data_IF_792375712440
#
_entry.id   IF_792375712440
#
_cell.length_a   1.000
_cell.length_b   1.000
_cell.length_c   1.000
_cell.angle_alpha   90.00
_cell.angle_beta   90.00
_cell.angle_gamma   90.00
#
_symmetry.space_group_name_H-M   'P 1'
#
loop_
_entity.id
_entity.type
_entity.pdbx_description
1 polymer ?
#
# COMPACT_ATOMS: atom_id res chain seq x y z
N UNK A 1 3.88 3.79 29.10
CA UNK A 1 4.90 2.96 28.95
C UNK A 1 6.37 3.39 28.23
N UNK A 2 7.50 3.11 28.80
CA UNK A 2 8.65 3.71 28.52
C UNK A 2 8.74 3.00 26.88
N UNK A 3 9.06 3.47 25.85
CA UNK A 3 10.12 2.47 24.79
C UNK A 3 11.48 2.96 25.15
N UNK A 4 12.31 2.37 25.96
CA UNK A 4 13.65 2.41 26.01
C UNK A 4 14.28 2.17 25.00
N UNK A 5 15.52 2.45 24.65
CA UNK A 5 16.81 1.88 24.60
C UNK A 5 16.92 1.32 22.26
N UNK A 6 16.53 2.11 22.09
CA UNK A 6 17.48 1.81 20.69
C UNK A 6 18.69 2.06 20.70
N UNK A 7 19.54 0.71 19.75
CA UNK A 7 20.80 1.09 19.45
C UNK A 7 20.89 1.02 17.64
N UNK A 8 21.25 1.94 16.73
CA UNK A 8 21.30 1.51 15.49
C UNK A 8 22.17 1.43 14.58
N UNK A 9 21.94 0.43 13.93
CA UNK A 9 23.52 0.57 12.54
C UNK A 9 22.29 1.05 11.19
N UNK A 10 23.31 1.77 10.54
CA UNK A 10 22.36 2.15 8.84
C UNK A 10 21.75 1.54 8.74
N UNK A 11 21.05 3.45 9.17
CA UNK A 11 20.18 4.27 8.56
C UNK A 11 18.53 4.21 9.09
N UNK A 12 18.30 2.92 9.26
CA UNK A 12 17.28 2.36 9.22
C UNK A 12 15.70 2.56 10.44
N UNK A 13 16.58 2.44 11.37
CA UNK A 13 15.65 2.56 12.76
C UNK A 13 15.39 4.69 12.66
N UNK A 14 16.42 5.17 12.77
CA UNK A 14 16.11 7.09 12.28
C UNK A 14 14.54 7.05 11.38
N UNK A 15 14.88 6.47 10.01
CA UNK A 15 13.48 6.53 9.29
C UNK A 15 12.57 5.83 9.57
N UNK A 16 12.77 4.98 10.26
CA UNK A 16 11.29 3.83 11.18
C UNK A 16 10.37 4.90 12.11
N UNK A 17 11.56 5.79 12.89
CA UNK A 17 10.79 6.53 13.95
C UNK A 17 10.64 8.18 12.99
N UNK A 18 11.11 9.10 12.20
CA UNK A 18 10.91 9.96 11.54
C UNK A 18 9.05 9.41 10.91
N UNK A 19 9.04 7.74 10.36
CA UNK A 19 7.82 7.41 9.92
C UNK A 19 6.86 7.76 10.49
N UNK A 20 6.96 7.04 12.04
CA UNK A 20 6.20 7.08 12.83
C UNK A 20 6.06 8.60 14.03
N UNK A 21 6.81 9.01 13.25
CA UNK A 21 6.59 10.56 14.18
C UNK A 21 5.46 11.61 13.50
N UNK A 22 5.07 11.06 12.48
CA UNK A 22 3.86 11.71 11.35
C UNK A 22 2.51 10.66 11.53
N UNK A 23 1.55 10.57 12.37
CA UNK A 23 0.42 10.61 12.78
C UNK A 23 -1.02 10.99 11.70
N UNK A 24 -1.07 11.09 10.69
CA UNK A 24 -2.80 11.51 10.27
C UNK A 24 -3.44 10.26 9.63
N UNK A 25 -4.33 10.60 10.49
CA UNK A 25 -5.51 9.66 10.02
C UNK A 25 -6.36 10.01 8.62
N UNK A 26 -6.32 10.73 7.96
CA UNK A 26 -6.98 11.86 6.62
C UNK A 26 -5.99 11.53 5.52
N UNK A 27 -5.22 11.47 5.38
CA UNK A 27 -4.04 11.69 4.45
C UNK A 27 -3.92 10.40 3.90
N UNK A 28 -3.70 9.69 2.86
CA UNK A 28 -2.72 8.69 2.66
C UNK A 28 -1.61 8.89 2.53
N UNK A 29 -0.47 10.13 1.76
CA UNK A 29 0.65 10.61 2.00
C UNK A 29 0.40 11.99 2.90
N UNK A 30 0.67 12.09 4.06
CA UNK A 30 0.95 13.04 5.03
C UNK A 30 2.38 13.64 5.20
N UNK A 31 3.35 12.69 4.28
CA UNK A 31 4.79 12.63 4.42
C UNK A 31 5.36 13.97 3.25
N UNK A 32 4.47 13.78 2.37
CA UNK A 32 4.77 14.83 1.12
C UNK A 32 6.29 14.19 0.48
N UNK A 33 7.10 13.88 0.90
CA UNK A 33 8.39 13.00 -0.09
C UNK A 33 8.48 12.59 -1.34
N UNK A 34 9.13 12.70 -2.41
CA UNK A 34 8.80 12.07 -3.63
C UNK A 34 9.99 11.16 -3.75
N UNK A 35 9.40 9.57 -3.69
CA UNK A 35 10.22 9.05 -3.72
C UNK A 35 11.60 8.37 -4.54
N UNK A 36 11.69 9.72 -5.49
CA UNK A 36 12.25 9.00 -6.68
C UNK A 36 13.60 10.14 -6.02
N UNK A 37 13.48 11.06 -4.53
CA UNK A 37 14.47 11.20 -4.46
C UNK A 37 15.63 10.99 -3.07
N UNK A 38 15.05 9.89 -2.72
CA UNK A 38 15.75 9.03 -1.98
C UNK A 38 17.02 8.83 -2.52
N UNK A 39 17.88 9.24 -1.46
CA UNK A 39 19.61 9.04 -1.96
C UNK A 39 20.22 7.52 -1.67
N UNK A 40 19.63 7.13 -0.27
CA UNK A 40 20.33 6.39 0.24
C UNK A 40 19.51 4.69 -0.04
N UNK A 41 20.78 3.79 -0.31
CA UNK A 41 19.41 2.61 -0.37
C UNK A 41 19.19 2.40 0.98
N UNK A 42 18.08 1.56 1.51
CA UNK A 42 17.14 1.44 2.94
C UNK A 42 17.24 0.24 2.54
N UNK A 43 16.84 -1.29 3.25
CA UNK A 43 16.90 -2.38 3.86
C UNK A 43 15.86 -2.51 5.04
N UNK A 44 15.01 -2.53 4.10
CA UNK A 44 13.45 -3.16 5.56
C UNK A 44 13.63 -4.87 5.97
N UNK A 45 13.34 -4.72 7.07
CA UNK A 45 13.29 -6.00 7.73
C UNK A 45 11.83 -6.41 7.85
N UNK A 46 11.52 -6.89 6.81
CA UNK A 46 9.48 -6.88 6.13
C UNK A 46 9.08 -8.34 7.94
N UNK A 47 10.00 -9.39 7.77
CA UNK A 47 9.59 -10.55 8.57
C UNK A 47 10.78 -10.62 9.84
N UNK A 48 10.23 -10.74 11.07
CA UNK A 48 11.03 -10.55 12.45
C UNK A 48 10.26 -11.83 13.28
N UNK A 49 11.18 -13.50 13.09
CA UNK A 49 9.74 -14.28 13.78
C UNK A 49 10.64 -14.01 15.34
N UNK A 50 12.36 -14.11 15.88
CA UNK A 50 12.10 -13.39 17.12
C UNK A 50 11.68 -12.81 17.68
N UNK A 51 10.91 -11.42 17.11
CA UNK A 51 10.07 -10.54 18.04
C UNK A 51 8.37 -10.91 17.06
N UNK A 52 8.03 -12.10 16.82
CA UNK A 52 6.76 -12.56 16.64
C UNK A 52 6.27 -11.98 15.73
N UNK A 53 6.75 -10.92 14.90
CA UNK A 53 6.32 -10.12 13.23
C UNK A 53 6.27 -11.00 11.98
N UNK A 54 4.97 -11.49 11.52
CA UNK A 54 5.15 -12.22 10.57
C UNK A 54 4.78 -11.42 9.61
N UNK A 55 4.22 -11.86 7.95
CA UNK A 55 3.82 -11.58 6.82
C UNK A 55 2.55 -13.01 6.86
N UNK A 56 1.27 -12.36 5.82
CA UNK A 56 0.34 -13.45 5.49
C UNK A 56 -0.43 -12.59 3.98
N UNK A 57 -0.81 -13.07 3.16
CA UNK A 57 -1.33 -12.81 2.25
C UNK A 57 -2.68 -12.16 2.59
N UNK A 58 -3.26 -11.20 2.03
CA UNK A 58 -4.11 -10.21 2.50
C UNK A 58 -5.84 -10.98 2.27
N UNK A 59 -5.54 -12.04 1.42
CA UNK A 59 -6.68 -12.81 1.28
C UNK A 59 -6.32 -14.44 1.11
N UNK A 60 -7.27 -15.39 1.13
CA UNK A 60 -6.75 -16.63 1.61
C UNK A 60 -6.37 -17.30 0.01
N UNK A 61 -7.16 -16.59 -1.27
CA UNK A 61 -6.58 -16.96 -2.71
C UNK A 61 -6.47 -15.02 -3.02
N UNK A 62 -5.53 -15.67 -4.16
CA UNK A 62 -4.50 -14.14 -4.05
C UNK A 62 -4.35 -14.26 -5.96
N UNK A 63 -5.49 -14.46 -6.72
CA UNK A 63 -5.45 -14.69 -8.26
C UNK A 63 -5.31 -12.76 -8.55
N UNK A 64 -4.13 -12.06 -9.17
CA UNK A 64 -4.03 -10.90 -9.89
C UNK A 64 -4.93 -10.86 -10.85
N UNK A 65 -5.77 -9.80 -10.82
CA UNK A 65 -6.93 -9.57 -11.70
C UNK A 65 -6.22 -8.53 -12.65
N UNK A 66 -5.69 -7.67 -12.07
CA UNK A 66 -4.74 -6.39 -12.17
C UNK A 66 -3.53 -6.19 -11.73
N UNK A 67 -2.57 -5.57 -12.62
CA UNK A 67 -1.16 -5.64 -12.15
C UNK A 67 -0.78 -3.72 -11.86
N UNK A 68 -0.06 -3.47 -10.96
CA UNK A 68 0.84 -1.66 -11.01
C UNK A 68 1.03 -1.50 -12.30
N UNK A 69 0.22 -0.79 -13.29
CA UNK A 69 0.24 -0.29 -14.01
C UNK A 69 -0.42 0.89 -14.97
N UNK A 70 0.33 1.36 -15.67
CA UNK A 70 -0.75 3.02 -16.26
C UNK A 70 -1.76 2.14 -17.15
N UNK A 71 -3.14 2.58 -16.99
CA UNK A 71 -4.48 2.10 -17.28
C UNK A 71 -5.55 2.98 -17.82
N UNK A 72 -6.27 3.06 -18.62
CA UNK A 72 -7.22 4.08 -18.84
C UNK A 72 -7.11 5.75 -18.28
N UNK A 73 -5.81 6.31 -18.60
CA UNK A 73 -5.44 7.87 -18.74
C UNK A 73 -4.70 7.72 -17.23
N UNK A 74 -5.11 6.83 -16.18
CA UNK A 74 -4.75 7.26 -14.85
C UNK A 74 -3.57 6.12 -14.38
N UNK A 75 -2.49 6.04 -13.22
CA UNK A 75 -1.55 5.03 -12.89
C UNK A 75 -2.56 4.12 -12.12
N UNK A 76 -2.24 3.01 -11.72
CA UNK A 76 -2.53 1.81 -11.19
C UNK A 76 -2.07 1.70 -10.09
N UNK A 77 -2.11 1.99 -8.78
CA UNK A 77 -0.95 1.99 -8.11
C UNK A 77 -1.01 0.83 -7.39
N UNK A 78 -1.42 0.14 -7.45
CA UNK A 78 -1.61 -1.34 -6.56
C UNK A 78 -1.93 -2.39 -7.56
N UNK A 79 -2.00 -4.10 -7.02
CA UNK A 79 -2.65 -5.01 -7.58
C UNK A 79 -4.20 -5.01 -7.17
N UNK A 80 -5.16 -5.76 -8.06
CA UNK A 80 -6.16 -5.86 -8.10
C UNK A 80 -6.03 -7.63 -8.09
N UNK A 81 -7.06 -8.51 -6.81
CA UNK A 81 -6.93 -9.20 -6.16
C UNK A 81 -8.35 -10.02 -6.55
N UNK A 82 -7.96 -11.06 -6.96
CA UNK A 82 -9.93 -11.94 -7.00
C UNK A 82 -10.60 -12.01 -5.58
N UNK A 83 -11.71 -11.71 -5.62
CA UNK A 83 -12.39 -12.13 -4.11
C UNK A 83 -13.60 -12.16 -4.29
N UNK A 84 -14.86 -12.83 -3.55
CA UNK A 84 -16.14 -12.75 -4.10
C UNK A 84 -16.63 -11.98 -2.57
N UNK A 85 -17.75 -11.15 -2.58
CA UNK A 85 -18.16 -9.88 -1.65
C UNK A 85 -18.46 -10.44 -0.47
N UNK A 86 -17.62 -10.35 0.12
CA UNK A 86 -17.93 -10.85 1.76
C UNK A 86 -16.49 -11.72 2.35
N UNK A 87 -15.61 -11.88 1.30
CA UNK A 87 -14.49 -12.80 1.39
C UNK A 87 -13.71 -12.01 2.36
N UNK A 88 -13.36 -12.59 3.37
CA UNK A 88 -12.25 -12.26 4.98
C UNK A 88 -10.96 -11.57 4.36
N UNK A 89 -10.62 -10.08 4.51
CA UNK A 89 -9.77 -9.42 3.99
C UNK A 89 -8.89 -9.33 5.46
N UNK A 90 -7.51 -9.44 5.21
CA UNK A 90 -6.35 -9.86 6.32
C UNK A 90 -5.74 -8.59 6.38
N UNK A 91 -5.14 -8.69 7.84
CA UNK A 91 -3.59 -7.71 7.66
C UNK A 91 -2.58 -8.60 7.36
N UNK A 92 -1.95 -7.89 6.04
CA UNK A 92 -0.68 -8.77 5.82
C UNK A 92 0.64 -8.42 6.62
N UNK A 93 0.60 -7.75 7.68
CA UNK A 93 1.51 -7.64 8.63
C UNK A 93 1.40 -6.89 9.99
N UNK A 94 1.98 -7.25 11.10
CA UNK A 94 1.83 -6.45 12.07
C UNK A 94 1.77 -5.11 12.11
N UNK A 95 0.83 -4.38 12.82
CA UNK A 95 1.01 -2.95 12.70
C UNK A 95 -0.32 -2.39 13.28
N UNK A 96 -0.80 -1.27 12.60
CA UNK A 96 -1.77 -0.23 13.60
C UNK A 96 -2.81 0.72 12.40
N UNK A 97 -4.15 0.15 12.36
CA UNK A 97 -5.02 0.70 11.24
C UNK A 97 -5.03 2.67 11.39
N UNK A 98 -4.07 2.90 10.57
CA UNK A 98 -4.14 4.70 10.65
C UNK A 98 -5.56 5.29 9.60
N UNK A 99 -5.95 4.92 8.77
CA UNK A 99 -7.39 4.95 8.36
C UNK A 99 -7.98 3.71 7.97
N UNK A 100 -9.32 4.39 8.47
CA UNK A 100 -10.61 3.74 8.12
C UNK A 100 -11.45 4.40 7.47
N UNK A 101 -11.77 4.70 6.24
CA UNK A 101 -12.76 5.61 5.18
C UNK A 101 -13.75 5.29 4.03
N UNK A 102 -14.25 6.10 3.84
CA UNK A 102 -14.85 6.18 2.37
C UNK A 102 -14.30 6.99 1.15
N UNK A 103 -14.67 6.00 0.17
CA UNK A 103 -13.91 7.73 -1.11
C UNK A 103 -14.70 7.17 -1.88
N UNK A 104 -15.74 7.35 -2.27
CA UNK A 104 -16.63 7.35 -3.38
C UNK A 104 -16.26 7.76 -5.09
N UNK A 105 -15.24 8.41 -5.04
CA UNK A 105 -13.97 8.51 -6.44
C UNK A 105 -13.42 7.34 -7.01
N UNK A 106 -12.68 6.86 -5.57
CA UNK A 106 -11.82 5.75 -5.92
C UNK A 106 -11.94 4.56 -5.04
N UNK A 107 -11.14 4.56 -3.86
CA UNK A 107 -11.28 3.37 -3.08
C UNK A 107 -12.91 2.69 -2.61
N UNK A 108 -13.62 3.07 -2.63
CA UNK A 108 -14.60 2.60 -1.71
C UNK A 108 -14.54 2.83 -0.32
N UNK A 109 -15.02 1.90 0.42
CA UNK A 109 -14.70 1.76 1.85
C UNK A 109 -13.13 0.96 1.94
N UNK A 110 -12.06 1.88 2.53
CA UNK A 110 -10.77 1.34 2.17
C UNK A 110 -10.23 1.52 4.39
N UNK A 111 -9.48 0.85 3.86
CA UNK A 111 -8.37 0.46 5.08
C UNK A 111 -6.61 0.95 4.90
N UNK A 112 -6.17 1.98 5.65
CA UNK A 112 -4.57 1.72 5.36
C UNK A 112 -4.02 1.57 6.98
N UNK A 113 -2.92 0.26 6.65
CA UNK A 113 -2.31 -0.24 8.01
C UNK A 113 -0.73 0.21 7.80
N UNK A 114 -0.61 0.81 8.98
CA UNK A 114 1.09 1.19 9.37
C UNK A 114 1.91 -0.10 9.61
N UNK A 115 2.54 -0.63 9.44
CA UNK A 115 3.85 -1.77 9.58
C UNK A 115 5.04 -1.32 10.36
N UNK A 116 5.21 -2.16 11.37
CA UNK A 116 6.12 -1.99 12.57
C UNK A 116 7.79 -2.06 11.40
N UNK A 117 7.23 -2.77 10.41
CA UNK A 117 8.65 -2.76 9.39
C UNK A 117 8.80 -1.61 8.78
N UNK A 118 8.22 -0.61 8.41
CA UNK A 118 8.19 0.75 7.74
C UNK A 118 7.30 0.77 6.53
N UNK A 119 6.81 -0.12 6.56
CA UNK A 119 5.38 0.35 5.13
C UNK A 119 4.02 0.28 5.67
N UNK A 120 3.33 0.38 4.99
CA UNK A 120 1.44 1.10 5.00
C UNK A 120 1.22 -0.29 3.57
N UNK A 121 0.27 -0.76 4.07
CA UNK A 121 -0.55 -1.58 3.14
C UNK A 121 -2.24 -0.72 2.72
N UNK A 122 -2.46 -0.32 1.87
CA UNK A 122 -3.89 -0.27 1.30
C UNK A 122 -4.78 -1.38 0.51
N UNK A 123 -6.31 -1.08 1.85
CA UNK A 123 -7.19 -2.63 1.19
C UNK A 123 -8.26 -1.54 0.75
N UNK A 124 -8.46 -1.51 -0.67
CA UNK A 124 -9.58 -0.95 -1.23
C UNK A 124 -10.93 -1.73 -1.62
N UNK A 125 -12.28 -1.20 -2.19
CA UNK A 125 -13.22 -1.42 -2.63
C UNK A 125 -13.58 -2.33 -1.72
N UNK A 126 -13.65 -2.30 -0.23
CA UNK A 126 -14.13 -3.07 0.91
C UNK A 126 -15.85 -2.95 0.45
N UNK A 127 -16.86 -4.24 1.49
CA UNK A 127 -17.93 -3.99 1.58
C UNK A 127 -17.88 -3.43 2.92
N UNK A 128 -16.89 -3.86 3.86
CA UNK A 128 -17.20 -3.18 5.17
C UNK A 128 -15.91 -3.41 5.85
N UNK A 129 -15.40 -2.03 6.70
CA UNK A 129 -14.56 -2.20 8.03
C UNK A 129 -14.69 -3.06 8.98
N UNK A 130 -14.01 -3.71 10.04
CA UNK A 130 -14.39 -4.08 10.95
C UNK A 130 -13.87 -3.61 11.53
N UNK A 131 -12.72 -2.96 11.73
CA UNK A 131 -12.20 -2.12 12.88
C UNK A 131 -11.58 -0.72 13.07
N UNK A 132 -11.90 -0.16 13.63
CA UNK A 132 -11.47 1.68 13.91
C UNK A 132 -10.04 1.73 13.71
N UNK A 133 -10.38 3.50 13.93
CA UNK A 133 -8.63 3.96 13.43
C UNK A 133 -7.75 3.98 14.77
N UNK A 134 -6.67 3.34 14.87
CA UNK A 134 -6.02 3.05 16.22
C UNK A 134 -5.71 1.70 16.59
N UNK A 135 -6.50 1.10 15.92
CA UNK A 135 -6.29 -0.85 16.51
C UNK A 135 -4.95 -1.07 15.91
N UNK A 136 -4.55 -1.74 16.99
CA UNK A 136 -3.16 -2.78 16.87
C UNK A 136 -3.89 -3.80 15.59
N UNK A 137 -3.44 -4.61 14.80
CA UNK A 137 -3.54 -5.89 14.11
C UNK A 137 -2.27 -6.65 14.22
N UNK A 138 -2.49 -7.81 13.76
CA UNK A 138 -1.34 -9.27 13.96
C UNK A 138 -1.83 -9.44 12.39
N UNK A 139 -0.34 -10.08 11.94
CA UNK A 139 -0.56 -10.80 10.40
C UNK A 139 -1.55 -11.69 10.05
N UNK A 140 -2.20 -11.66 9.22
CA UNK A 140 -3.67 -12.47 9.14
C UNK A 140 -4.83 -12.52 9.34
N UNK A 141 -4.96 -11.06 10.98
CA UNK A 141 -6.26 -10.47 10.96
C UNK A 141 -6.97 -10.19 10.62
N UNK A 142 -8.56 -10.82 10.65
CA UNK A 142 -9.04 -10.07 9.74
C UNK A 142 -9.39 -8.65 9.82
N UNK A 143 -9.52 -7.82 9.19
CA UNK A 143 -9.60 -6.44 9.51
C UNK A 143 -10.85 -5.61 8.59
N UNK A 144 -11.44 -6.60 7.72
CA UNK A 144 -12.24 -5.86 6.76
C UNK A 144 -12.88 -6.92 5.78
N UNK A 145 -14.27 -7.09 4.99
CA UNK A 145 -14.80 -7.88 4.18
C UNK A 145 -14.43 -6.97 2.87
N UNK A 146 -13.88 -8.13 1.86
CA UNK A 146 -14.52 -7.70 0.43
C UNK A 146 -15.09 -7.52 -0.11
N UNK A 147 -15.19 -6.62 -1.50
CA UNK A 147 -16.90 -6.34 -2.54
C UNK A 147 -16.20 -5.53 -3.37
N UNK A 148 -17.04 -4.60 -4.11
CA UNK A 148 -16.72 -3.76 -4.99
C UNK A 148 -17.32 -2.10 -5.15
N UNK A 149 -16.73 -1.50 -3.67
CA UNK A 149 -17.45 -0.45 -2.88
C UNK A 149 -16.89 0.76 -3.97
N UNK A 150 -17.06 2.08 -4.37
CA UNK A 150 -16.59 3.01 -4.91
C UNK A 150 -16.57 2.97 -6.40
N UNK A 151 -15.00 3.46 -7.00
CA UNK A 151 -14.98 3.03 -8.57
C UNK A 151 -14.42 1.32 -9.16
N UNK A 152 -15.19 0.56 -8.66
CA UNK A 152 -15.37 -0.50 -8.97
C UNK A 152 -15.68 -1.04 -10.20
N UNK A 153 -15.14 -2.16 -11.16
CA UNK A 153 -16.08 -2.66 -12.14
C UNK A 153 -16.92 -4.10 -11.49
N UNK A 154 -16.20 -4.81 -10.45
CA UNK A 154 -16.56 -5.89 -10.27
C UNK A 154 -15.84 -6.28 -8.88
N UNK A 155 -16.39 -7.18 -8.22
CA UNK A 155 -15.78 -7.34 -6.54
C UNK A 155 -13.95 -7.86 -7.15
N UNK A 156 -13.69 -7.22 -6.12
CA UNK A 156 -11.92 -7.69 -6.24
C UNK A 156 -10.90 -6.75 -4.64
N UNK A 157 -10.35 -7.15 -3.90
CA UNK A 157 -9.59 -6.20 -3.53
C UNK A 157 -8.49 -5.03 -4.34
N UNK A 158 -8.43 -4.18 -4.02
CA UNK A 158 -7.77 -3.34 -4.69
C UNK A 158 -6.37 -3.03 -3.59
N UNK A 159 -5.29 -3.64 -3.87
CA UNK A 159 -4.00 -4.32 -2.59
C UNK A 159 -3.22 -2.99 -3.10
N UNK A 160 -2.80 -2.35 -1.76
CA UNK A 160 -1.41 -1.21 -2.41
C UNK A 160 -0.06 -1.35 -1.32
N UNK A 161 1.48 -0.96 -1.41
CA UNK A 161 2.14 -1.36 -0.82
C UNK A 161 2.66 0.40 -0.62
N UNK A 162 3.05 0.72 0.20
CA UNK A 162 3.72 1.73 0.49
C UNK A 162 5.16 2.22 1.21
N UNK A 163 5.47 2.95 1.05
CA UNK A 163 6.53 3.73 1.86
C UNK A 163 6.80 5.23 1.77
N UNK A 164 6.80 5.77 2.94
CA UNK A 164 6.59 6.86 3.04
C UNK A 164 5.48 7.78 2.31
N UNK A 165 4.06 6.91 1.97
CA UNK A 165 2.89 7.32 1.63
C UNK A 165 3.70 7.31 -0.25
N UNK A 166 4.28 6.96 -0.72
CA UNK A 166 4.95 6.56 -2.00
C UNK A 166 4.26 5.23 -2.58
N UNK A 167 3.13 4.53 -3.67
CA UNK A 167 3.29 3.59 -3.79
C UNK A 167 4.41 2.40 -4.45
N UNK A 168 4.80 1.26 -3.79
CA UNK A 168 5.36 0.46 -4.15
C UNK A 168 4.48 -0.73 -5.28
N UNK A 169 5.51 -1.16 -6.20
CA UNK A 169 4.56 -2.30 -6.72
C UNK A 169 4.41 -3.50 -6.23
N UNK A 170 3.52 -4.24 -5.57
CA UNK A 170 3.03 -5.01 -4.85
C UNK A 170 3.95 -6.43 -5.13
N UNK A 171 3.85 -6.91 -6.48
CA UNK A 171 4.51 -7.81 -6.90
C UNK A 171 5.84 -8.05 -6.73
N UNK A 172 6.87 -7.40 -6.17
CA UNK A 172 8.32 -6.56 -5.71
C UNK A 172 8.59 -7.45 -4.25
N UNK A 173 7.68 -7.31 -3.65
CA UNK A 173 7.24 -7.92 -2.76
C UNK A 173 6.73 -9.46 -1.79
N UNK A 174 5.28 -9.51 -2.85
CA UNK A 174 4.65 -10.68 -3.11
C UNK A 174 5.10 -11.83 -4.02
N UNK A 175 4.69 -12.98 -4.10
CA UNK A 175 4.66 -13.70 -4.86
C UNK A 175 3.28 -14.38 -4.64
N UNK A 176 1.79 -13.55 -5.39
CA UNK A 176 0.93 -13.70 -5.15
C UNK A 176 0.34 -15.28 -5.45
N UNK A 177 0.96 -16.19 -6.93
CA UNK A 177 0.43 -17.19 -7.25
C UNK A 177 0.65 -18.32 -6.11
N UNK A 178 1.86 -17.89 -5.77
CA UNK A 178 2.89 -18.98 -4.97
C UNK A 178 2.26 -18.78 -3.06
N UNK A 179 1.15 -17.92 -2.69
CA UNK A 179 0.99 -17.26 -1.48
C UNK A 179 1.83 -16.66 -0.52
N UNK A 180 2.84 -16.59 -1.03
CA UNK A 180 4.16 -16.07 -0.28
C UNK A 180 4.61 -14.53 -0.30
N UNK A 181 5.68 -14.56 0.23
CA UNK A 181 6.19 -13.15 0.63
C UNK A 181 7.86 -13.67 -0.15
N UNK A 182 8.41 -12.71 -1.14
CA UNK A 182 9.50 -12.92 -1.77
C UNK A 182 10.94 -13.40 -0.81
N UNK A 183 10.53 -12.79 -0.06
CA UNK A 183 11.76 -12.54 0.67
C UNK A 183 11.68 -11.97 2.25
N UNK A 184 12.04 -11.90 2.93
CA UNK A 184 11.83 -11.58 4.74
C UNK A 184 12.54 -9.76 4.84
N UNK A 185 13.38 -9.82 3.67
CA UNK A 185 13.95 -8.45 3.52
C UNK A 185 13.25 -7.68 2.22
N UNK A 186 13.32 -6.35 1.95
CA UNK A 186 13.01 -5.64 1.18
C UNK A 186 13.80 -4.09 0.96
N UNK A 187 14.80 -4.23 -0.24
CA UNK A 187 15.60 -2.88 -0.75
C UNK A 187 14.67 -1.98 -1.23
N UNK A 188 14.51 -0.61 -0.71
CA UNK A 188 13.52 0.65 -1.17
C UNK A 188 15.34 1.27 -2.10
N UNK A 189 14.75 2.05 -2.83
CA UNK A 189 15.86 2.82 -3.44
C UNK A 189 14.86 3.50 -4.51
N UNK A 190 15.21 4.51 -4.95
CA UNK A 190 14.67 5.55 -5.86
C UNK A 190 14.36 4.93 -7.43
N UNK A 191 14.89 4.37 -7.38
CA UNK A 191 14.29 3.44 -8.78
C UNK A 191 13.01 2.61 -8.64
N UNK A 192 12.67 2.01 -7.41
CA UNK A 192 11.42 1.58 -7.41
C UNK A 192 10.34 2.45 -7.91
N UNK A 193 10.36 4.23 -7.76
CA UNK A 193 9.53 5.41 -7.62
C UNK A 193 9.75 5.80 -9.58
N UNK A 194 10.82 5.03 -10.31
CA UNK A 194 10.50 5.61 -11.45
C UNK A 194 9.81 5.63 -12.37
N UNK A 195 8.56 4.96 -12.33
CA UNK A 195 7.25 4.83 -12.86
C UNK A 195 6.37 5.98 -12.64
N UNK A 196 7.07 7.16 -11.96
CA UNK A 196 6.58 8.43 -11.83
C UNK A 196 6.54 9.39 -13.28
N UNK A 197 8.17 8.86 -13.32
CA UNK A 197 8.20 9.97 -15.02
C UNK A 197 7.62 9.26 -15.97
N UNK A 198 6.53 8.37 -15.83
CA UNK A 198 5.81 7.85 -17.30
C UNK A 198 4.44 8.49 -17.10
N UNK A 199 4.29 8.23 -15.44
CA UNK A 199 2.66 8.95 -15.12
C UNK A 199 3.00 10.19 -15.85
N UNK A 200 3.42 10.71 -15.52
CA UNK A 200 3.52 12.47 -15.52
C UNK A 200 3.67 12.49 -17.36
N UNK A 201 4.51 12.10 -17.72
CA UNK A 201 4.92 12.11 -19.08
C UNK A 201 3.16 11.91 -20.00
N UNK A 202 2.87 10.63 -19.68
CA UNK A 202 1.28 10.28 -20.66
C UNK A 202 0.34 11.07 -19.80
N UNK A 203 0.28 11.44 -18.44
CA UNK A 203 -1.14 12.38 -18.07
C UNK A 203 -0.89 14.09 -18.70
N UNK A 204 0.41 14.06 -19.12
CA UNK A 204 0.44 15.36 -20.24
C UNK A 204 -0.13 15.20 -21.64
N UNK A 205 -0.10 13.92 -22.36
CA UNK A 205 -0.45 13.93 -23.24
C UNK A 205 -1.68 13.78 -23.73
N UNK A 206 -2.91 13.28 -22.70
CA UNK A 206 -4.50 14.16 -23.16
C UNK A 206 -5.12 15.03 -23.11
N UNK A 207 -4.48 16.42 -23.11
CA UNK A 207 -5.02 17.22 -22.94
C UNK A 207 -4.48 18.21 -24.04
N UNK A 208 -4.55 17.78 -25.58
CA UNK A 208 -3.54 18.78 -26.45
C UNK A 208 -4.07 17.92 -28.17
N UNK A 209 -6.06 17.94 -27.84
CA UNK A 209 -6.24 17.33 -29.51
C UNK A 209 -7.91 18.48 -29.07
N UNK A 210 -8.06 19.61 -29.39
CA UNK A 210 -9.52 20.25 -29.75
C UNK A 210 -9.38 21.74 -29.83
N UNK A 211 -8.91 22.56 -30.73
CA UNK A 211 -8.92 23.64 -31.32
C UNK A 211 -8.21 24.16 -32.71
N UNK A 212 -9.07 23.90 -33.77
CA UNK A 212 -8.47 24.24 -34.58
C UNK A 212 -9.15 23.58 -36.08
N UNK A 213 -10.11 24.49 -36.90
CA UNK A 213 -9.92 25.82 -36.87
C UNK A 213 -11.26 25.84 -37.95
N UNK A 214 -12.00 26.99 -38.26
CA UNK A 214 -13.13 27.75 -38.77
C UNK A 214 -12.75 29.19 -38.58
N UNK A 215 -12.34 29.70 -40.06
CA UNK A 215 -12.48 31.11 -40.53
C UNK A 215 -13.76 30.77 -41.87
#
# INVERSE_FOLDING_TARGET
MEMSDEVLIDSSWVKVAGYYSIWDTHNINPYRVDGRRIRDTLTLKLVDPARQHFSRMPLTKTPITSGFTFRWGRWHFGVDLDLDTGDSVRAAFDGVIRISKWDGGGYGNYLLVRHFNGIETLYGHLSKSLLPVGTFVKAGQVIGLGGSTGRSTGSHLHFEVRYEGNPINPTLMYNFPGYELRSDNFTVTSALFNYYSQALRRGRGSSSRGHNASA
#
